data_IF_462132388591
#
_entry.id   IF_462132388591
#
_cell.length_a   1.000
_cell.length_b   1.000
_cell.length_c   1.000
_cell.angle_alpha   90.00
_cell.angle_beta   90.00
_cell.angle_gamma   90.00
#
_symmetry.space_group_name_H-M   'P 1'
#
loop_
_entity.id
_entity.type
_entity.pdbx_description
1 polymer ?
#
# COMPACT_ATOMS: atom_id res chain seq x y z
N UNK A 1 9.60 -18.07 -5.52
CA UNK A 1 9.23 -16.72 -5.20
C UNK A 1 8.75 -15.90 -6.35
N UNK A 2 7.80 -16.20 -7.34
CA UNK A 2 7.21 -15.43 -8.42
C UNK A 2 6.24 -15.29 -8.11
N UNK A 3 5.12 -17.03 -8.32
CA UNK A 3 4.44 -17.04 -6.93
C UNK A 3 3.92 -16.11 -6.05
N UNK A 4 4.44 -15.85 -5.01
CA UNK A 4 4.33 -15.33 -3.68
C UNK A 4 4.17 -13.57 -4.28
N UNK A 5 5.09 -13.27 -5.28
CA UNK A 5 4.79 -11.74 -5.81
C UNK A 5 3.56 -11.71 -6.33
N UNK A 6 3.13 -12.63 -7.52
CA UNK A 6 2.11 -12.70 -8.09
C UNK A 6 0.47 -12.73 -7.27
N UNK A 7 0.37 -13.08 -6.38
CA UNK A 7 -0.31 -13.72 -5.00
C UNK A 7 -0.56 -12.16 -4.36
N UNK A 8 0.69 -11.65 -4.04
CA UNK A 8 0.17 -9.87 -3.34
C UNK A 8 -0.11 -9.20 -4.65
N UNK A 9 0.40 -9.09 -5.75
CA UNK A 9 -0.47 -8.36 -6.97
C UNK A 9 -1.58 -8.55 -6.92
N UNK A 10 -2.31 -9.85 -6.99
CA UNK A 10 -3.50 -10.00 -7.18
C UNK A 10 -4.46 -9.37 -5.73
N UNK A 11 -3.77 -9.53 -4.61
CA UNK A 11 -4.68 -9.16 -3.93
C UNK A 11 -4.75 -7.61 -3.56
N UNK A 12 -3.79 -6.87 -4.28
CA UNK A 12 -3.42 -5.07 -4.31
C UNK A 12 -4.20 -4.48 -5.40
N UNK A 13 -4.57 -5.46 -6.45
CA UNK A 13 -5.21 -5.00 -7.64
C UNK A 13 -6.93 -4.93 -6.98
N UNK A 14 -7.15 -5.98 -6.60
CA UNK A 14 -8.59 -6.56 -5.96
C UNK A 14 -8.95 -5.38 -4.97
N UNK A 15 -8.12 -5.23 -4.06
CA UNK A 15 -7.91 -4.19 -2.88
C UNK A 15 -8.40 -3.05 -3.26
N UNK A 16 -7.44 -2.18 -4.71
CA UNK A 16 -7.51 -1.17 -5.11
C UNK A 16 -8.60 -0.97 -5.62
N UNK A 17 -9.14 -1.79 -6.71
CA UNK A 17 -10.08 -1.92 -7.17
C UNK A 17 -11.51 -1.84 -6.66
N UNK A 18 -11.49 -2.29 -5.19
CA UNK A 18 -12.51 -2.06 -4.27
C UNK A 18 -13.02 -0.86 -3.71
N UNK A 19 -11.77 -0.41 -3.42
CA UNK A 19 -12.08 1.00 -2.60
C UNK A 19 -12.04 2.27 -3.37
N UNK A 20 -11.39 2.00 -4.78
CA UNK A 20 -11.93 2.81 -6.04
C UNK A 20 -13.29 3.13 -6.25
N UNK A 21 -13.77 2.21 -6.27
CA UNK A 21 -15.24 2.08 -6.70
C UNK A 21 -16.39 2.62 -5.79
N UNK A 22 -16.06 1.70 -4.37
CA UNK A 22 -16.72 2.29 -3.48
C UNK A 22 -16.40 4.20 -2.93
N UNK A 23 -15.13 4.34 -2.99
CA UNK A 23 -15.06 5.91 -3.23
C UNK A 23 -15.62 6.50 -4.41
N UNK A 24 -15.63 5.94 -5.51
CA UNK A 24 -16.37 6.61 -6.94
C UNK A 24 -17.61 6.87 -6.55
N UNK A 25 -18.26 5.97 -6.59
CA UNK A 25 -19.67 6.05 -5.34
C UNK A 25 -20.04 6.86 -4.90
N UNK A 26 -19.35 7.33 -4.21
CA UNK A 26 -19.37 8.42 -2.89
C UNK A 26 -19.72 9.49 -3.38
N UNK A 27 -19.05 10.06 -4.90
CA UNK A 27 -18.89 11.15 -5.07
C UNK A 27 -20.20 11.03 -6.69
N UNK A 28 -20.16 10.12 -6.97
CA UNK A 28 -21.19 10.00 -7.70
C UNK A 28 -22.94 10.21 -7.23
N UNK A 29 -22.86 9.74 -5.82
CA UNK A 29 -24.21 9.84 -5.39
C UNK A 29 -24.19 11.27 -4.57
N UNK A 30 -23.28 11.90 -4.48
CA UNK A 30 -23.44 13.45 -3.92
C UNK A 30 -22.78 12.77 -2.70
N UNK A 31 -21.60 13.92 -2.29
CA UNK A 31 -20.69 13.41 -1.11
C UNK A 31 -21.56 14.48 -0.51
N UNK A 32 -22.97 15.11 -0.21
CA UNK A 32 -23.17 15.76 0.51
C UNK A 32 -24.34 14.39 1.28
N UNK A 33 -25.03 13.82 0.55
CA UNK A 33 -25.33 12.71 1.15
C UNK A 33 -24.88 12.28 2.07
N UNK A 34 -23.56 11.50 1.78
CA UNK A 34 -22.67 10.38 2.79
C UNK A 34 -22.49 11.55 3.82
N UNK A 35 -21.84 12.77 3.53
CA UNK A 35 -21.77 13.74 4.69
C UNK A 35 -22.78 13.92 5.75
N UNK A 36 -24.28 14.10 5.28
CA UNK A 36 -25.48 14.43 6.22
C UNK A 36 -25.88 12.59 6.67
N UNK A 37 -25.60 11.44 6.10
CA UNK A 37 -25.46 10.62 7.10
C UNK A 37 -24.01 10.19 7.65
N UNK A 38 -23.55 10.72 7.54
CA UNK A 38 -22.19 10.49 8.88
C UNK A 38 -22.82 11.65 10.06
N UNK A 39 -23.34 12.88 10.07
CA UNK A 39 -23.71 13.29 10.65
C UNK A 39 -24.87 12.77 11.24
N UNK A 40 -26.04 12.27 11.04
CA UNK A 40 -26.87 11.17 11.68
C UNK A 40 -25.95 10.01 12.42
N UNK A 41 -24.96 9.71 12.48
CA UNK A 41 -24.19 8.33 13.12
C UNK A 41 -23.41 9.27 14.19
N UNK A 42 -23.69 10.53 13.82
CA UNK A 42 -22.78 11.36 14.69
C UNK A 42 -21.25 11.50 15.10
N UNK A 43 -20.72 11.25 13.35
CA UNK A 43 -19.63 11.83 12.45
C UNK A 43 -19.17 12.91 12.17
N UNK A 44 -18.70 13.62 12.09
CA UNK A 44 -18.83 15.19 11.50
C UNK A 44 -18.84 15.26 9.68
N UNK A 45 -19.97 15.58 9.22
CA UNK A 45 -20.09 15.93 7.73
C UNK A 45 -19.12 15.87 6.81
N UNK A 46 -18.05 17.04 7.48
CA UNK A 46 -16.65 16.94 6.81
C UNK A 46 -15.71 15.82 6.39
N UNK A 47 -15.79 14.80 7.43
CA UNK A 47 -15.06 13.56 7.55
C UNK A 47 -15.39 12.75 6.32
N UNK A 48 -16.47 12.68 5.69
CA UNK A 48 -17.14 12.21 4.52
C UNK A 48 -16.64 12.50 3.25
N UNK A 49 -15.89 13.54 3.06
CA UNK A 49 -15.21 14.10 2.00
C UNK A 49 -13.34 13.54 2.39
N UNK A 50 -13.18 13.43 3.22
CA UNK A 50 -11.38 13.20 3.78
C UNK A 50 -11.86 11.02 3.16
N UNK A 51 -12.95 10.70 3.66
CA UNK A 51 -13.01 9.05 3.43
C UNK A 51 -13.23 9.04 2.27
N UNK A 52 -13.86 9.67 1.54
CA UNK A 52 -13.89 9.35 0.00
C UNK A 52 -12.51 9.97 -0.82
N UNK A 53 -12.33 10.97 -0.64
CA UNK A 53 -11.30 11.06 -0.97
C UNK A 53 -10.15 10.18 -1.28
N UNK A 54 -9.79 9.58 0.25
CA UNK A 54 -8.84 8.79 0.62
C UNK A 54 -9.17 7.13 -0.03
N UNK A 55 -10.87 6.99 -0.23
CA UNK A 55 -10.96 5.53 -0.54
C UNK A 55 -10.85 6.02 -2.18
N UNK A 56 -10.93 7.28 -2.83
CA UNK A 56 -10.53 7.03 -4.17
C UNK A 56 -8.94 7.18 -4.66
N UNK A 57 -8.18 8.02 -3.94
CA UNK A 57 -6.87 8.26 -3.92
C UNK A 57 -5.87 7.26 -3.70
N UNK A 58 -6.38 6.22 -2.56
CA UNK A 58 -5.74 5.25 -1.63
C UNK A 58 -6.10 3.82 -3.10
N UNK A 59 -7.25 3.72 -3.57
CA UNK A 59 -7.62 2.37 -4.57
C UNK A 59 -6.84 2.76 -5.69
N UNK A 60 -6.93 4.19 -6.51
CA UNK A 60 -5.57 4.38 -7.51
C UNK A 60 -4.53 4.11 -6.59
N UNK A 61 -3.95 4.84 -5.86
CA UNK A 61 -1.87 4.80 -5.71
C UNK A 61 -2.06 2.86 -5.20
N UNK A 62 -3.08 1.94 -4.65
CA UNK A 62 -2.98 0.69 -4.65
C UNK A 62 -2.99 0.40 -5.94
N UNK A 63 -3.61 0.13 -6.74
CA UNK A 63 -3.72 -0.30 -8.00
C UNK A 63 -1.97 0.10 -8.77
N UNK A 64 -1.75 1.39 -8.52
CA UNK A 64 -0.32 1.81 -9.36
C UNK A 64 0.76 1.42 -8.73
N UNK A 65 0.37 0.90 -7.29
CA UNK A 65 1.92 0.16 -6.57
C UNK A 65 2.28 1.18 -5.91
N UNK A 66 1.78 2.35 -5.93
CA UNK A 66 2.72 3.66 -4.59
C UNK A 66 2.46 3.67 -3.50
N UNK A 67 3.12 3.86 -2.54
CA UNK A 67 2.82 4.02 -0.99
C UNK A 67 2.15 2.52 -0.39
N UNK A 68 2.15 1.46 -1.01
CA UNK A 68 1.69 0.10 -0.58
C UNK A 68 1.37 0.02 0.69
N UNK A 69 2.62 -0.17 1.96
CA UNK A 69 2.60 -0.16 3.04
C UNK A 69 1.44 1.07 3.87
N UNK A 70 1.65 2.45 3.31
CA UNK A 70 1.16 3.39 4.18
C UNK A 70 -0.19 3.36 3.52
N UNK A 71 -0.49 3.07 2.58
CA UNK A 71 -2.05 3.67 1.53
C UNK A 71 -2.94 2.67 2.19
N UNK A 72 -2.49 1.07 2.47
CA UNK A 72 -3.18 -0.11 3.05
C UNK A 72 -3.53 0.24 4.60
N UNK A 73 -1.95 0.89 5.23
CA UNK A 73 -2.34 1.26 6.54
C UNK A 73 -4.14 2.04 6.65
N UNK A 74 -3.77 3.15 5.60
CA UNK A 74 -5.11 4.31 5.74
C UNK A 74 -6.13 3.76 5.96
N UNK A 75 -6.65 2.98 4.55
CA UNK A 75 -7.71 2.00 4.08
C UNK A 75 -7.99 1.05 5.36
N UNK A 76 -7.36 0.48 6.16
CA UNK A 76 -7.32 -0.58 7.27
C UNK A 76 -8.02 0.30 8.31
N UNK A 77 -7.24 1.57 8.55
CA UNK A 77 -8.27 2.05 9.90
C UNK A 77 -9.66 2.89 9.37
N UNK A 78 -10.07 2.99 8.06
CA UNK A 78 -11.32 3.35 7.63
C UNK A 78 -12.05 1.98 7.77
N UNK A 79 -11.71 1.16 7.21
CA UNK A 79 -12.23 -0.10 7.55
C UNK A 79 -12.77 -0.29 8.59
N UNK A 80 -12.04 -0.33 9.70
CA UNK A 80 -11.92 -1.08 11.22
C UNK A 80 -13.25 0.36 11.49
N UNK A 81 -13.08 1.59 11.30
CA UNK A 81 -14.16 2.42 11.87
C UNK A 81 -15.64 2.26 11.19
N UNK A 82 -15.81 2.06 10.42
CA UNK A 82 -16.55 1.68 9.46
C UNK A 82 -17.71 0.60 9.90
N UNK A 83 -16.79 -0.50 10.11
CA UNK A 83 -17.34 -1.71 10.53
C UNK A 83 -17.98 -2.09 11.80
N UNK A 84 -17.08 -1.14 12.86
CA UNK A 84 -17.39 -0.48 14.21
C UNK A 84 -18.69 0.52 14.75
N UNK A 85 -18.93 1.75 13.49
CA UNK A 85 -20.18 2.32 13.77
C UNK A 85 -21.31 1.73 12.74
N UNK A 86 -20.80 1.42 11.71
CA UNK A 86 -21.73 1.48 10.58
C UNK A 86 -22.42 -0.22 10.80
N UNK A 87 -21.75 -1.24 10.71
CA UNK A 87 -22.02 -2.14 10.40
C UNK A 87 -22.19 -3.43 11.59
N UNK A 88 -21.68 -2.91 12.80
CA UNK A 88 -21.75 -4.23 14.34
C UNK A 88 -23.41 -4.20 14.31
N UNK A 89 -24.07 -3.67 14.08
CA UNK A 89 -25.55 -3.58 14.06
C UNK A 89 -25.92 -4.69 13.10
N UNK A 90 -25.47 -4.95 12.08
CA UNK A 90 -26.09 -5.87 10.74
C UNK A 90 -25.71 -7.28 11.58
N UNK A 91 -24.77 -7.58 12.13
CA UNK A 91 -23.93 -9.02 12.24
C UNK A 91 -23.30 -9.18 10.79
N UNK A 92 -22.50 -10.59 11.42
CA UNK A 92 -21.27 -10.72 10.06
C UNK A 92 -22.05 -10.75 8.87
N UNK A 93 -23.16 -11.86 8.84
CA UNK A 93 -23.75 -12.14 7.40
C UNK A 93 -25.21 -10.96 6.75
N UNK A 94 -25.23 -10.17 7.87
CA UNK A 94 -26.70 -8.86 7.31
C UNK A 94 -27.43 -9.94 7.92
N UNK A 95 -28.39 -8.87 7.70
CA UNK A 95 -30.14 -9.08 8.02
C UNK A 95 -30.35 -9.19 6.64
N UNK A 96 -32.35 -9.08 6.41
CA UNK A 96 -32.81 -9.26 5.19
C UNK A 96 -32.63 -7.75 4.48
N UNK A 97 -32.70 -6.91 5.57
CA UNK A 97 -31.96 -5.28 5.13
C UNK A 97 -31.18 -4.79 5.21
N UNK A 98 -30.15 -5.28 5.66
CA UNK A 98 -28.91 -4.96 6.18
C UNK A 98 -27.68 -5.61 5.43
N UNK A 99 -26.37 -5.07 4.78
CA UNK A 99 -25.58 -5.83 4.57
C UNK A 99 -24.50 -6.33 5.71
N UNK A 100 -23.95 -7.36 5.68
CA UNK A 100 -23.08 -8.09 6.89
C UNK A 100 -21.83 -6.97 6.75
N UNK A 101 -20.81 -7.18 7.69
CA UNK A 101 -19.87 -6.73 7.57
C UNK A 101 -18.55 -8.09 7.17
N UNK A 102 -18.90 -9.12 6.92
CA UNK A 102 -17.88 -10.13 6.14
C UNK A 102 -17.03 -9.65 5.06
N UNK A 103 -17.62 -8.61 4.02
CA UNK A 103 -16.81 -8.06 2.90
C UNK A 103 -15.78 -7.19 3.47
N UNK A 104 -16.48 -6.30 4.47
CA UNK A 104 -15.59 -5.69 5.01
C UNK A 104 -14.30 -5.59 5.94
N UNK A 105 -14.32 -7.23 6.55
CA UNK A 105 -13.49 -7.87 7.40
C UNK A 105 -12.76 -8.65 6.32
N UNK A 106 -13.12 -8.91 4.86
CA UNK A 106 -12.00 -9.63 4.11
C UNK A 106 -11.09 -8.52 3.87
N UNK A 107 -11.99 -7.37 3.41
CA UNK A 107 -10.79 -6.19 2.94
C UNK A 107 -9.77 -5.47 3.84
N UNK A 108 -10.36 -5.59 5.07
CA UNK A 108 -9.48 -5.51 6.00
C UNK A 108 -8.32 -6.01 6.52
N UNK A 109 -8.44 -7.79 6.39
CA UNK A 109 -7.62 -8.86 6.34
C UNK A 109 -6.58 -8.04 5.02
N UNK A 110 -7.13 -8.43 4.10
CA UNK A 110 -6.26 -7.84 2.67
C UNK A 110 -5.31 -6.87 3.08
N UNK A 111 -5.77 -5.89 3.87
CA UNK A 111 -5.30 -4.30 3.77
C UNK A 111 -3.96 -4.43 4.98
N UNK A 112 -4.60 -5.21 6.23
CA UNK A 112 -3.23 -5.42 7.41
C UNK A 112 -2.69 -6.26 6.38
N UNK A 113 -2.60 -7.57 5.56
CA UNK A 113 -1.73 -8.25 4.97
C UNK A 113 -0.79 -7.25 4.03
N UNK A 114 -1.40 -6.51 3.13
CA UNK A 114 -0.47 -5.65 2.19
C UNK A 114 0.25 -4.53 3.15
N UNK A 115 -0.27 -4.22 4.58
CA UNK A 115 0.67 -3.40 5.16
C UNK A 115 2.01 -3.99 5.86
N UNK A 116 1.89 -5.16 6.16
CA UNK A 116 2.79 -6.18 7.18
C UNK A 116 3.96 -6.95 5.72
N UNK A 117 3.43 -7.05 4.30
CA UNK A 117 4.05 -7.52 3.81
C UNK A 117 4.84 -6.47 2.92
N UNK A 118 3.95 -5.43 2.66
CA UNK A 118 4.23 -4.13 1.46
C UNK A 118 3.97 -4.97 -0.28
N UNK A 119 3.97 -4.32 -1.40
CA UNK A 119 4.31 -5.07 -2.83
C UNK A 119 5.93 -4.85 -2.93
N UNK A 120 6.96 -5.89 -3.50
CA UNK A 120 7.85 -5.43 -3.95
C UNK A 120 8.28 -5.83 -5.34
N UNK A 121 7.27 -6.23 -5.95
CA UNK A 121 7.59 -6.21 -7.67
C UNK A 121 6.33 -4.84 -8.15
N UNK A 122 6.60 -4.18 -9.17
CA UNK A 122 5.99 -2.80 -9.50
C UNK A 122 5.58 -1.86 -8.42
N UNK A 123 6.23 -1.51 -6.87
CA UNK A 123 6.35 -0.39 -6.50
C UNK A 123 7.00 0.77 -7.44
N UNK A 124 6.66 1.72 -8.08
CA UNK A 124 7.05 3.01 -7.99
C UNK A 124 8.00 3.29 -7.53
N UNK A 125 7.92 3.18 -5.91
CA UNK A 125 8.85 3.47 -4.54
C UNK A 125 9.95 2.64 -4.93
N UNK A 126 10.38 1.48 -5.47
CA UNK A 126 11.71 1.02 -5.91
C UNK A 126 12.64 1.54 -6.95
N UNK A 127 11.81 2.05 -7.91
CA UNK A 127 12.58 2.60 -9.52
C UNK A 127 13.03 3.83 -8.65
N UNK A 128 12.42 5.08 -7.67
CA UNK A 128 12.72 6.01 -7.36
C UNK A 128 13.92 5.92 -6.24
N UNK A 129 14.38 5.22 -5.38
CA UNK A 129 14.65 4.49 -4.34
C UNK A 129 16.05 3.55 -4.62
N UNK A 130 15.95 3.09 -5.75
CA UNK A 130 17.22 2.15 -5.58
C UNK A 130 17.83 2.80 -7.05
N UNK A 131 18.39 3.59 -7.28
CA UNK A 131 19.53 4.68 -8.15
C UNK A 131 20.68 4.83 -7.11
N UNK A 132 20.66 4.74 -5.78
CA UNK A 132 21.65 5.05 -4.83
C UNK A 132 22.75 3.90 -4.65
N UNK A 133 22.59 2.75 -4.64
CA UNK A 133 23.71 1.63 -4.27
C UNK A 133 24.34 0.75 -4.70
N UNK A 134 24.41 1.75 -6.14
CA UNK A 134 25.48 0.97 -7.30
C UNK A 134 26.54 1.46 -7.46
N UNK A 135 27.18 2.59 -6.96
CA UNK A 135 27.92 3.71 -7.42
C UNK A 135 29.32 3.44 -6.50
N UNK A 136 28.48 3.27 -5.01
CA UNK A 136 29.82 2.55 -4.19
C UNK A 136 30.20 1.82 -3.90
N UNK A 137 29.99 0.63 -4.65
CA UNK A 137 30.64 -0.73 -4.61
C UNK A 137 31.59 -0.92 -5.91
N UNK A 138 31.26 -0.56 -6.88
CA UNK A 138 32.63 -0.44 -8.05
C UNK A 138 33.55 0.11 -7.48
N UNK A 139 33.68 0.94 -7.21
CA UNK A 139 34.72 1.92 -6.78
C UNK A 139 35.54 1.38 -5.51
N UNK A 140 35.08 0.55 -4.44
CA UNK A 140 35.85 0.12 -3.73
C UNK A 140 36.40 -1.41 -4.22
N UNK A 141 35.96 -2.15 -5.25
CA UNK A 141 36.38 -3.35 -5.46
C UNK A 141 38.06 -2.90 -6.57
N UNK A 142 37.65 -1.54 -7.40
CA UNK A 142 38.17 -1.28 -8.26
C UNK A 142 39.92 -0.37 -7.57
N UNK A 143 39.38 -0.30 -6.55
CA UNK A 143 40.39 1.03 -5.58
C UNK A 143 41.45 -0.85 -4.93
N UNK A 144 40.97 -1.46 -4.53
CA UNK A 144 41.17 -2.99 -3.77
C UNK A 144 42.48 -3.52 -4.95
N UNK A 145 41.49 -3.61 -6.00
CA UNK A 145 42.49 -4.18 -7.33
C UNK A 145 43.63 -3.85 -7.43
N UNK A 146 43.77 -2.59 -7.33
CA UNK A 146 45.01 -1.18 -7.72
C UNK A 146 46.14 -1.70 -6.87
N UNK A 147 45.84 -1.83 -5.62
CA UNK A 147 46.28 -1.36 -4.41
C UNK A 147 47.25 -3.02 -4.43
N UNK A 148 46.43 -4.19 -4.88
CA UNK A 148 47.15 -4.73 -4.62
C UNK A 148 48.20 -5.47 -6.17
N UNK A 149 47.92 -5.05 -6.89
CA UNK A 149 48.82 -4.42 -7.91
C UNK A 149 49.89 -4.09 -8.35
N UNK A 150 50.23 -2.89 -7.16
CA UNK A 150 50.93 -2.12 -7.06
C UNK A 150 52.02 -2.69 -5.97
N UNK A 151 51.38 -3.27 -4.72
CA UNK A 151 51.81 -4.18 -3.45
C UNK A 151 53.04 -5.16 -4.60
N UNK A 152 52.65 -5.66 -5.68
CA UNK A 152 53.10 -6.93 -6.28
C UNK A 152 54.61 -6.52 -7.44
N UNK A 153 54.10 -5.28 -7.47
CA UNK A 153 55.26 -4.90 -8.55
C UNK A 153 56.34 -4.35 -8.10
N UNK A 154 56.16 -3.50 -6.15
CA UNK A 154 56.95 -2.98 -5.71
C UNK A 154 57.99 -4.47 -5.11
N UNK A 155 57.79 -5.79 -4.56
CA UNK A 155 58.15 -6.69 -4.67
C UNK A 155 59.04 -7.65 -5.78
N UNK A 156 58.63 -7.44 -6.59
CA UNK A 156 59.05 -7.52 -7.83
C UNK A 156 60.70 -6.94 -8.38
N UNK A 157 60.38 -5.44 -8.54
CA UNK A 157 61.60 -4.06 -8.03
C UNK A 157 62.41 -4.63 -7.53
N UNK A 158 62.52 -4.94 -5.76
CA UNK A 158 63.45 -5.54 -5.75
C UNK A 158 64.51 -6.87 -4.82
N UNK A 159 64.06 -7.65 -6.05
CA UNK A 159 64.88 -8.63 -6.08
C UNK A 159 65.91 -8.89 -6.96
N UNK A 160 66.08 -7.62 -7.61
CA UNK A 160 66.73 -7.97 -9.14
C UNK A 160 68.22 -6.77 -8.73
#
# INVERSE_FOLDING_TARGET
>A
MKKIEISIFLLRIMLGISFFVHGFVKFQDRIENTAGWFESIGIPGFLAYFVGAVEVIGGIALILGLGTRVVSALLAIIMVGAILKVKLSAGFLGTADKVGYELDLVLLVIAIFLTVNGSKIWAVDQVIFNKNKKTHITDSKKIQIISEADCKNEKLSSKT
#
